data_IF_690374302582
#
_entry.id   IF_690374302582
#
_cell.length_a   1.000
_cell.length_b   1.000
_cell.length_c   1.000
_cell.angle_alpha   90.00
_cell.angle_beta   90.00
_cell.angle_gamma   90.00
#
_symmetry.space_group_name_H-M   'P 1'
#
loop_
_entity.id
_entity.type
_entity.pdbx_description
1 polymer ?
#
# COMPACT_ATOMS: atom_id res chain seq x y z
N UNK A 1 21.73 -47.48 12.28
CA UNK A 1 21.38 -46.31 13.62
C UNK A 1 21.91 -45.07 13.79
N UNK A 2 20.75 -44.27 12.91
CA UNK A 2 21.42 -43.00 12.51
C UNK A 2 20.67 -41.72 13.43
N UNK A 3 21.12 -41.28 15.08
CA UNK A 3 20.95 -40.24 15.71
C UNK A 3 20.57 -38.88 15.34
N UNK A 4 19.04 -38.56 15.08
CA UNK A 4 18.29 -37.80 15.03
C UNK A 4 18.77 -37.00 16.07
N UNK A 5 19.17 -35.70 16.31
CA UNK A 5 19.37 -35.00 17.17
C UNK A 5 18.07 -34.31 17.67
N UNK A 6 17.21 -34.81 19.10
CA UNK A 6 16.15 -33.89 19.40
C UNK A 6 16.00 -32.03 19.37
N UNK A 7 16.10 -31.35 19.17
CA UNK A 7 15.66 -29.89 19.28
C UNK A 7 15.88 -30.14 20.66
N UNK A 8 16.44 -28.75 21.39
CA UNK A 8 16.13 -28.18 22.67
C UNK A 8 14.89 -27.39 23.17
N UNK A 9 13.36 -28.29 23.92
CA UNK A 9 12.46 -27.83 24.21
C UNK A 9 13.11 -27.07 25.77
N UNK A 10 13.06 -25.64 25.31
CA UNK A 10 12.98 -24.31 26.06
C UNK A 10 13.80 -23.39 25.50
N UNK A 11 13.17 -22.44 24.90
CA UNK A 11 13.33 -21.08 24.72
C UNK A 11 12.46 -20.16 23.77
N UNK A 12 11.10 -20.52 24.27
CA UNK A 12 9.89 -20.01 23.69
C UNK A 12 9.43 -18.82 25.30
N UNK A 13 9.80 -17.99 25.79
CA UNK A 13 9.81 -16.86 26.55
C UNK A 13 8.52 -16.54 25.72
N UNK A 14 7.22 -16.70 26.65
CA UNK A 14 5.96 -16.41 25.83
C UNK A 14 6.52 -14.37 25.72
N UNK A 15 7.06 -13.76 24.93
CA UNK A 15 6.88 -12.44 24.62
C UNK A 15 5.48 -12.35 24.94
N UNK A 16 5.17 -11.40 26.09
CA UNK A 16 4.34 -10.85 26.39
C UNK A 16 3.77 -10.18 25.16
N UNK A 17 2.77 -10.62 24.57
CA UNK A 17 1.95 -9.52 23.57
C UNK A 17 1.80 -8.68 24.08
N UNK A 18 2.29 -7.55 23.78
CA UNK A 18 2.10 -6.16 23.67
C UNK A 18 0.81 -6.09 23.52
N UNK A 19 -0.32 -6.10 24.22
CA UNK A 19 -1.62 -5.75 23.86
C UNK A 19 -1.73 -4.95 22.27
N UNK A 20 -1.91 -5.17 21.27
CA UNK A 20 -2.02 -4.11 20.25
C UNK A 20 -2.67 -2.76 20.81
N UNK A 21 -2.91 -1.65 20.83
CA UNK A 21 -3.53 -0.72 21.16
C UNK A 21 -4.73 -0.94 20.84
N UNK A 22 -5.85 -1.10 21.24
CA UNK A 22 -6.93 -1.34 20.51
C UNK A 22 -7.21 0.01 20.38
N UNK A 23 -8.12 0.34 18.99
CA UNK A 23 -9.00 1.34 17.99
C UNK A 23 -9.56 1.80 19.83
N UNK A 24 -9.74 3.00 20.31
CA UNK A 24 -10.90 3.11 21.20
C UNK A 24 -11.97 3.01 20.51
N UNK A 25 -13.48 2.84 21.50
CA UNK A 25 -14.66 2.55 21.34
C UNK A 25 -15.35 3.95 20.59
N UNK A 26 -14.56 5.30 20.26
CA UNK A 26 -14.69 6.49 19.98
C UNK A 26 -14.20 6.25 18.71
N UNK A 27 -13.35 6.07 18.15
CA UNK A 27 -12.78 5.59 16.92
C UNK A 27 -13.53 5.43 15.99
N UNK A 28 -13.60 3.79 16.79
CA UNK A 28 -14.64 2.77 15.97
C UNK A 28 -16.12 3.53 15.61
N UNK A 29 -16.67 4.60 16.43
CA UNK A 29 -18.13 4.69 16.36
C UNK A 29 -18.02 5.61 14.62
N UNK A 30 -17.07 6.27 15.20
CA UNK A 30 -16.18 7.86 14.32
C UNK A 30 -15.94 7.13 12.54
N UNK A 31 -15.47 5.88 12.43
CA UNK A 31 -15.34 4.89 11.13
C UNK A 31 -16.44 4.73 10.90
N UNK A 32 -17.22 4.07 11.70
CA UNK A 32 -18.78 3.04 11.78
C UNK A 32 -19.58 4.07 11.11
N UNK A 33 -19.36 5.69 11.58
CA UNK A 33 -19.68 7.20 10.40
C UNK A 33 -19.71 6.93 9.72
N UNK A 34 -18.67 7.16 9.61
CA UNK A 34 -17.86 7.41 7.65
C UNK A 34 -18.60 6.37 6.57
N UNK A 35 -18.50 5.18 7.41
CA UNK A 35 -18.63 3.46 6.40
C UNK A 35 -20.36 4.01 5.84
N UNK A 36 -20.98 4.73 6.97
CA UNK A 36 -22.54 4.25 7.07
C UNK A 36 -22.73 5.88 5.95
N UNK A 37 -22.10 7.12 5.94
CA UNK A 37 -22.31 7.59 5.46
C UNK A 37 -22.27 7.65 3.86
N UNK A 38 -20.87 7.11 3.65
CA UNK A 38 -20.27 6.35 2.14
C UNK A 38 -21.55 5.46 1.83
N UNK A 39 -21.80 4.61 1.93
CA UNK A 39 -22.54 3.80 2.11
C UNK A 39 -24.14 4.26 1.79
N UNK A 40 -24.97 4.92 2.27
CA UNK A 40 -26.04 5.46 1.89
C UNK A 40 -26.33 6.48 0.90
N UNK A 41 -25.03 7.31 0.78
CA UNK A 41 -24.77 7.76 -1.12
C UNK A 41 -24.03 7.27 -1.98
N UNK A 42 -24.39 5.60 -1.80
CA UNK A 42 -24.00 5.08 -3.08
C UNK A 42 -22.50 4.83 -3.41
N UNK A 43 -22.22 5.97 -2.62
CA UNK A 43 -20.57 6.07 -3.55
C UNK A 43 -19.77 5.00 -3.54
N UNK A 44 -19.34 4.36 -4.70
CA UNK A 44 -18.71 3.15 -4.77
C UNK A 44 -17.24 3.20 -3.97
N UNK A 45 -16.70 2.49 -3.17
CA UNK A 45 -15.39 2.30 -2.55
C UNK A 45 -15.10 0.75 -1.63
N UNK A 46 -13.79 0.86 -1.37
CA UNK A 46 -13.52 -0.15 -1.20
C UNK A 46 -12.72 -0.03 0.59
N UNK A 47 -12.48 -0.52 1.39
CA UNK A 47 -11.99 -0.68 2.44
C UNK A 47 -10.46 -1.39 2.55
N UNK A 48 -9.54 -0.81 2.90
CA UNK A 48 -7.70 -1.26 2.55
C UNK A 48 -7.18 -1.03 3.87
N UNK A 49 -6.04 -0.88 3.91
CA UNK A 49 -4.68 -0.62 5.16
C UNK A 49 -5.12 -1.66 6.10
N UNK A 50 -4.96 -1.52 7.38
CA UNK A 50 -5.20 -2.43 8.34
C UNK A 50 -6.47 -3.51 8.67
N UNK A 51 -7.58 -2.92 7.77
CA UNK A 51 -9.03 -3.54 8.24
C UNK A 51 -8.30 -4.63 6.76
N UNK A 52 -8.17 -4.43 6.08
CA UNK A 52 -7.90 -5.16 4.46
C UNK A 52 -7.11 -6.22 4.81
N UNK A 53 -6.18 -5.82 5.79
CA UNK A 53 -4.59 -6.96 5.95
C UNK A 53 -5.17 -7.71 7.13
N UNK A 54 -5.89 -7.26 8.09
CA UNK A 54 -6.50 -8.34 9.05
C UNK A 54 -7.07 -9.34 8.61
N UNK A 55 -8.31 -9.03 7.57
CA UNK A 55 -9.09 -9.98 7.16
C UNK A 55 -8.44 -10.96 6.09
N UNK A 56 -7.48 -10.35 5.01
CA UNK A 56 -6.57 -11.35 4.22
C UNK A 56 -5.82 -12.40 5.10
N UNK A 57 -4.69 -11.59 6.16
CA UNK A 57 -3.83 -12.43 6.68
C UNK A 57 -4.01 -13.08 7.94
N UNK A 58 -4.93 -12.32 8.94
CA UNK A 58 -5.41 -13.06 10.36
C UNK A 58 -3.79 -12.05 10.94
N UNK A 59 -3.34 -11.44 10.73
CA UNK A 59 -2.40 -10.38 11.59
C UNK A 59 -2.83 -9.05 11.91
N UNK A 60 -3.71 -8.59 12.91
CA UNK A 60 -4.09 -7.72 13.34
C UNK A 60 -2.69 -6.58 14.19
N UNK A 61 -3.27 -5.51 13.42
CA UNK A 61 -2.22 -4.23 13.55
C UNK A 61 -3.23 -3.33 14.43
N UNK A 62 -2.65 -2.41 15.18
CA UNK A 62 -3.15 -1.19 15.52
C UNK A 62 -3.26 -0.18 14.46
N UNK A 63 -4.32 0.44 14.18
CA UNK A 63 -3.97 1.67 13.12
C UNK A 63 -5.14 2.99 13.66
N UNK A 64 -4.18 3.93 13.68
CA UNK A 64 -4.69 5.02 14.03
C UNK A 64 -5.81 5.91 12.94
N UNK A 65 -6.29 5.35 11.42
CA UNK A 65 -7.18 5.94 10.54
C UNK A 65 -8.00 4.59 10.42
N UNK A 66 -8.75 5.42 9.12
CA UNK A 66 -9.26 4.22 8.52
C UNK A 66 -8.92 4.69 7.12
N UNK A 67 -8.44 3.64 6.14
CA UNK A 67 -8.41 4.02 4.81
C UNK A 67 -8.86 3.34 4.07
N UNK A 68 -9.71 4.33 2.68
CA UNK A 68 -10.62 3.65 1.71
C UNK A 68 -10.34 4.56 0.42
N UNK A 69 -10.15 3.51 -0.16
CA UNK A 69 -10.27 3.60 -1.49
C UNK A 69 -11.38 3.92 -2.67
N UNK A 70 -11.42 4.90 -3.51
CA UNK A 70 -12.45 6.05 -3.75
C UNK A 70 -12.07 6.20 -5.16
N UNK A 71 -12.79 5.98 -6.32
CA UNK A 71 -12.64 6.46 -7.82
C UNK A 71 -12.35 8.48 -7.62
N UNK A 72 -11.34 8.45 -8.64
CA UNK A 72 -11.18 10.02 -8.58
C UNK A 72 -12.51 10.91 -8.96
N UNK A 73 -13.36 10.83 -9.96
CA UNK A 73 -14.20 11.35 -9.92
C UNK A 73 -15.22 11.55 -8.67
N UNK A 74 -15.34 10.42 -7.92
CA UNK A 74 -16.15 10.58 -6.71
C UNK A 74 -16.02 11.41 -5.70
N UNK A 75 -14.43 11.62 -5.11
CA UNK A 75 -13.78 12.61 -4.10
C UNK A 75 -14.54 13.58 -3.80
N UNK A 76 -14.61 13.72 -4.28
CA UNK A 76 -15.80 15.41 -3.94
C UNK A 76 -16.97 15.40 -3.25
N UNK A 77 -18.22 14.47 -3.91
CA UNK A 77 -19.02 13.84 -3.22
C UNK A 77 -18.63 12.91 -1.81
N UNK A 78 -18.01 12.41 -1.83
CA UNK A 78 -17.69 11.61 -0.56
C UNK A 78 -17.23 12.52 0.49
N UNK A 79 -16.22 13.64 -0.09
CA UNK A 79 -15.75 14.86 0.78
C UNK A 79 -17.14 15.82 1.57
N UNK A 80 -18.45 15.67 1.08
CA UNK A 80 -20.16 16.54 0.61
C UNK A 80 -20.11 15.57 2.01
N UNK A 81 -20.48 14.69 1.47
CA UNK A 81 -21.31 13.53 2.26
C UNK A 81 -20.70 13.03 3.89
N UNK A 82 -19.37 13.01 3.81
CA UNK A 82 -18.56 13.50 5.11
C UNK A 82 -18.51 14.40 5.47
N UNK A 83 -18.81 15.62 5.21
CA UNK A 83 -18.88 17.01 6.03
C UNK A 83 -20.15 16.87 6.80
N UNK A 84 -21.05 16.73 5.45
CA UNK A 84 -22.61 16.68 6.24
C UNK A 84 -22.85 15.01 7.01
N UNK A 85 -21.93 14.71 7.45
CA UNK A 85 -22.05 13.32 8.73
C UNK A 85 -21.22 14.05 9.98
N UNK A 86 -20.66 15.46 9.72
CA UNK A 86 -19.74 16.20 10.92
C UNK A 86 -18.45 15.54 10.97
N UNK A 87 -17.71 15.57 9.65
CA UNK A 87 -15.92 15.57 9.54
C UNK A 87 -15.89 16.94 8.51
N UNK A 88 -14.86 17.37 9.34
CA UNK A 88 -14.00 18.19 8.91
C UNK A 88 -13.07 17.87 7.49
N UNK A 89 -12.84 18.38 6.14
CA UNK A 89 -12.09 17.86 5.44
C UNK A 89 -11.30 18.46 4.88
N UNK A 90 -9.80 18.02 3.53
CA UNK A 90 -9.48 18.31 3.37
C UNK A 90 -8.62 17.96 2.45
N UNK A 91 -7.99 18.40 1.29
CA UNK A 91 -7.05 17.21 0.20
C UNK A 91 -5.50 17.76 0.65
N UNK A 92 -5.13 17.39 0.94
CA UNK A 92 -3.52 17.69 1.04
C UNK A 92 -2.68 17.67 -0.17
N UNK A 93 -3.46 16.15 -0.74
CA UNK A 93 -2.56 15.93 -1.39
C UNK A 93 -3.64 15.48 -2.80
N UNK A 94 -3.66 16.87 -3.57
CA UNK A 94 -4.85 16.69 -4.83
C UNK A 94 -4.65 15.21 -6.24
N UNK A 95 -3.36 15.14 -6.01
CA UNK A 95 -3.35 13.72 -6.99
C UNK A 95 -3.77 12.46 -6.18
N UNK A 96 -3.57 12.26 -5.07
CA UNK A 96 -3.94 10.69 -4.47
C UNK A 96 -4.45 10.68 -3.29
N UNK A 97 -4.99 12.02 -1.95
CA UNK A 97 -5.64 12.10 -1.11
C UNK A 97 -6.02 12.71 -0.78
N UNK A 98 -7.29 12.52 -0.09
CA UNK A 98 -8.37 13.87 0.89
C UNK A 98 -8.59 12.92 2.34
N UNK A 99 -8.61 13.69 3.03
CA UNK A 99 -8.77 13.27 4.75
C UNK A 99 -9.58 13.89 5.13
N UNK A 100 -10.45 13.39 6.29
CA UNK A 100 -11.96 13.81 6.75
C UNK A 100 -11.71 13.05 8.37
N UNK A 101 -11.57 14.10 9.00
CA UNK A 101 -11.05 14.17 10.62
C UNK A 101 -12.76 14.19 11.28
N UNK A 102 -12.70 13.72 12.64
CA UNK A 102 -13.30 13.83 13.63
C UNK A 102 -12.07 13.84 14.78
N UNK A 103 -11.93 15.39 15.75
CA UNK A 103 -11.26 15.28 16.21
C UNK A 103 -9.73 14.64 15.68
N UNK A 104 -9.54 13.94 16.76
CA UNK A 104 -8.27 13.19 16.12
C UNK A 104 -7.78 12.13 15.52
N UNK A 105 -9.23 11.26 15.48
CA UNK A 105 -9.15 10.03 14.69
C UNK A 105 -9.86 10.97 13.19
N UNK A 106 -9.20 9.84 12.21
CA UNK A 106 -9.13 10.61 10.85
C UNK A 106 -9.88 9.45 9.88
N UNK A 107 -9.71 9.26 8.46
CA UNK A 107 -10.29 8.40 7.30
C UNK A 107 -9.94 9.05 6.45
N UNK A 108 -8.79 8.32 5.22
CA UNK A 108 -8.07 8.51 4.61
C UNK A 108 -8.78 8.28 3.45
N UNK A 109 -9.05 9.55 2.05
CA UNK A 109 -9.87 8.83 0.88
C UNK A 109 -8.33 8.89 -0.11
N UNK A 110 -8.50 7.97 0.01
CA UNK A 110 -6.98 7.27 -1.43
C UNK A 110 -7.88 7.41 -2.70
N UNK A 111 -7.26 7.81 -3.89
CA UNK A 111 -7.69 7.69 -5.00
C UNK A 111 -6.57 7.38 -6.18
N UNK A 112 -5.55 7.34 -5.73
CA UNK A 112 -4.34 6.58 -6.15
C UNK A 112 -3.00 6.58 -5.33
N UNK A 113 -1.75 6.31 -5.84
CA UNK A 113 -0.53 6.07 -5.17
C UNK A 113 -0.20 7.22 -4.84
N UNK A 114 0.72 7.79 -3.71
CA UNK A 114 1.97 8.81 -4.09
C UNK A 114 2.19 9.30 -4.64
N UNK A 115 2.81 7.98 -5.16
CA UNK A 115 4.06 8.40 -7.04
C UNK A 115 3.02 8.32 -8.22
N UNK A 116 1.75 8.07 -8.47
CA UNK A 116 0.76 8.54 -9.31
C UNK A 116 0.49 7.14 -9.92
N UNK A 117 1.08 6.27 -9.60
CA UNK A 117 1.10 4.69 -10.35
C UNK A 117 -0.04 4.23 -9.86
N UNK A 118 -0.50 3.77 -8.69
CA UNK A 118 -1.56 3.05 -8.40
C UNK A 118 -2.87 3.95 -8.27
N UNK A 119 -3.51 4.57 -9.10
CA UNK A 119 -4.48 4.98 -9.67
C UNK A 119 -5.73 4.10 -9.03
N UNK A 120 -6.82 4.35 -8.24
CA UNK A 120 -8.20 3.26 -7.66
C UNK A 120 -9.02 3.83 -9.34
N UNK A 121 -9.47 2.34 -10.25
CA UNK A 121 -9.90 2.17 -10.92
C UNK A 121 -11.40 1.64 -10.78
N UNK A 122 -12.05 1.33 -11.84
CA UNK A 122 -13.11 0.46 -11.19
C UNK A 122 -13.04 -0.84 -11.28
N UNK A 123 -12.10 -1.61 -11.42
CA UNK A 123 -11.25 -2.91 -11.29
C UNK A 123 -11.24 -3.35 -9.58
N UNK A 124 -10.63 -2.26 -9.00
CA UNK A 124 -10.49 -2.13 -7.46
C UNK A 124 -11.71 -2.31 -6.50
N UNK A 125 -12.96 -1.78 -7.32
CA UNK A 125 -14.35 -1.62 -6.94
C UNK A 125 -14.82 -3.14 -7.27
N UNK A 126 -14.77 -3.51 -8.11
CA UNK A 126 -15.32 -4.98 -9.12
C UNK A 126 -15.18 -5.90 -8.29
N UNK A 127 -13.50 -5.97 -8.14
CA UNK A 127 -13.02 -7.29 -7.93
C UNK A 127 -13.24 -7.62 -6.23
N UNK A 128 -13.43 -5.70 -5.46
CA UNK A 128 -13.20 -5.88 -3.92
C UNK A 128 -14.00 -7.17 -3.48
N UNK A 129 -13.74 -7.27 -2.10
CA UNK A 129 -14.09 -8.68 -1.62
C UNK A 129 -15.06 -8.25 -0.74
N UNK A 130 -16.29 -8.51 -0.40
CA UNK A 130 -17.62 -8.73 -0.07
C UNK A 130 -17.17 -9.00 1.85
N UNK A 131 -17.46 -8.04 2.78
CA UNK A 131 -17.45 -8.89 4.18
C UNK A 131 -17.90 -7.35 5.06
N UNK A 132 -17.83 -7.06 6.41
CA UNK A 132 -18.65 -6.38 7.60
C UNK A 132 -17.14 -5.63 7.91
N UNK A 133 -17.20 -4.57 8.16
CA UNK A 133 -16.16 -4.15 8.94
C UNK A 133 -17.07 -3.07 9.78
N UNK A 134 -16.66 -3.11 10.71
CA UNK A 134 -17.67 -2.45 12.13
C UNK A 134 -19.18 -2.10 11.99
N UNK A 135 -19.56 -3.66 11.91
CA UNK A 135 -21.09 -3.92 11.58
C UNK A 135 -21.16 -2.78 10.22
N UNK A 136 -20.70 -2.27 9.35
CA UNK A 136 -21.11 -1.92 8.15
C UNK A 136 -20.91 -3.15 7.11
N UNK A 137 -21.50 -3.62 6.20
CA UNK A 137 -21.42 -4.38 4.53
C UNK A 137 -20.49 -3.23 4.11
N UNK A 138 -19.30 -4.20 3.11
CA UNK A 138 -18.39 -3.09 2.87
C UNK A 138 -17.86 -4.26 1.81
N UNK A 139 -16.74 -3.56 1.02
CA UNK A 139 -16.52 -4.47 0.12
C UNK A 139 -14.76 -4.07 0.57
N UNK A 140 -14.11 -5.46 0.46
CA UNK A 140 -12.48 -5.18 1.15
C UNK A 140 -11.50 -4.24 -0.26
N UNK A 141 -10.47 -3.66 0.04
CA UNK A 141 -9.62 -3.62 -1.56
C UNK A 141 -8.98 -5.20 -1.57
N UNK A 142 -9.44 -5.49 -3.19
CA UNK A 142 -8.29 -7.00 -3.71
C UNK A 142 -7.23 -6.90 -3.28
N UNK A 143 -7.04 -8.08 -2.91
CA UNK A 143 -5.27 -8.32 -2.41
C UNK A 143 -4.23 -8.10 -3.54
N UNK A 144 -4.64 -8.34 -4.53
CA UNK A 144 -3.75 -7.71 -5.54
C UNK A 144 -3.09 -6.37 -5.55
N UNK A 145 -4.79 -5.49 -5.73
CA UNK A 145 -4.32 -4.17 -5.66
C UNK A 145 -3.39 -3.15 -4.04
N UNK A 146 -3.64 -4.56 -3.08
CA UNK A 146 -2.74 -3.66 -2.13
C UNK A 146 -1.33 -4.31 -2.16
N UNK A 147 -0.78 -5.47 -3.21
CA UNK A 147 0.27 -5.97 -3.70
C UNK A 147 0.53 -5.13 -4.55
N UNK A 148 0.13 -4.93 -5.06
CA UNK A 148 0.27 -3.38 -6.71
C UNK A 148 0.72 -1.93 -5.78
N UNK A 149 0.29 -1.12 -5.02
CA UNK A 149 -0.17 -0.06 -4.56
C UNK A 149 1.38 -0.59 -3.76
N UNK A 150 1.14 -1.31 -2.54
CA UNK A 150 2.80 -1.49 -1.40
C UNK A 150 3.54 -1.52 -2.20
N UNK A 151 3.57 -2.20 -3.29
CA UNK A 151 5.17 -2.79 -3.84
C UNK A 151 5.85 -1.44 -4.55
N UNK A 152 5.38 -0.72 -4.71
CA UNK A 152 6.27 0.71 -4.81
C UNK A 152 6.62 1.51 -3.38
N UNK A 153 5.80 1.08 -2.14
CA UNK A 153 7.18 1.81 -0.58
C UNK A 153 8.40 0.79 -0.64
N UNK A 154 9.57 1.89 -0.22
CA UNK A 154 10.59 1.29 -0.38
C UNK A 154 11.24 2.71 -0.16
N UNK A 155 10.76 3.40 1.35
CA UNK A 155 11.46 4.29 1.50
C UNK A 155 12.53 4.28 3.11
N UNK A 156 13.10 4.87 3.22
CA UNK A 156 14.16 4.46 4.32
C UNK A 156 13.91 4.13 5.62
N UNK A 157 12.46 4.78 5.74
CA UNK A 157 11.60 4.70 7.13
C UNK A 157 10.60 3.85 6.87
N UNK A 158 10.26 3.41 5.66
CA UNK A 158 8.76 2.90 5.63
C UNK A 158 9.21 1.85 4.36
N UNK A 159 9.31 0.69 4.48
CA UNK A 159 9.11 -0.24 4.07
C UNK A 159 7.63 -1.52 3.58
N UNK A 160 6.82 -1.80 3.02
CA UNK A 160 5.36 -2.24 2.75
C UNK A 160 5.78 -3.86 2.36
N UNK A 161 7.00 -4.39 1.95
CA UNK A 161 7.83 -5.57 1.58
C UNK A 161 7.15 -6.70 2.35
N UNK A 162 6.76 -6.47 3.92
CA UNK A 162 6.59 -7.64 4.59
C UNK A 162 4.94 -7.75 4.78
N UNK A 163 4.28 -6.84 4.47
CA UNK A 163 2.67 -6.79 4.36
C UNK A 163 2.77 -7.78 2.63
N UNK A 164 3.15 -7.73 1.81
CA UNK A 164 3.39 -8.15 0.51
C UNK A 164 3.71 -9.34 0.74
N UNK A 165 5.01 -9.60 1.57
CA UNK A 165 5.07 -11.29 1.65
C UNK A 165 3.73 -11.57 2.65
N UNK A 166 3.16 -11.59 3.90
CA UNK A 166 1.65 -11.59 4.34
C UNK A 166 1.00 -12.25 3.29
N UNK A 167 0.70 -10.91 2.27
CA UNK A 167 -0.35 -11.52 1.76
C UNK A 167 -0.21 -12.34 0.54
N UNK A 168 1.00 -12.55 -0.17
CA UNK A 168 1.10 -13.59 -1.08
C UNK A 168 0.86 -14.91 0.19
N UNK A 169 1.14 -15.15 1.41
CA UNK A 169 1.46 -16.17 1.69
C UNK A 169 -0.10 -16.63 2.32
N UNK A 170 -0.70 -15.41 2.69
CA UNK A 170 -2.33 -16.31 3.05
C UNK A 170 -2.90 -16.01 1.51
N UNK A 171 -2.23 -15.86 0.70
CA UNK A 171 -3.49 -15.75 -0.68
C UNK A 171 -2.84 -16.71 -1.63
N UNK A 172 -1.48 -17.19 -1.61
CA UNK A 172 -1.36 -17.17 -2.96
C UNK A 172 -1.66 -18.63 -3.77
N UNK A 173 -2.72 -18.66 -3.39
CA UNK A 173 -4.12 -19.82 -4.21
C UNK A 173 -4.97 -19.24 -5.12
N UNK A 174 -5.11 -18.44 -4.22
CA UNK A 174 -6.51 -17.63 -4.58
C UNK A 174 -6.12 -16.42 -5.03
N UNK A 175 -5.07 -15.78 -5.34
CA UNK A 175 -4.48 -14.53 -5.90
C UNK A 175 -4.83 -14.92 -7.46
N UNK A 176 -5.15 -14.06 -8.42
CA UNK A 176 -5.63 -13.64 -9.78
C UNK A 176 -3.82 -13.15 -10.23
N UNK A 177 -3.03 -14.20 -10.15
CA UNK A 177 -1.42 -13.52 -10.79
C UNK A 177 -1.43 -13.10 -12.42
N UNK A 178 -2.52 -13.17 -13.05
CA UNK A 178 -2.43 -12.79 -14.26
C UNK A 178 -2.77 -11.48 -14.10
N UNK A 179 -4.26 -10.85 -13.47
CA UNK A 179 -4.60 -9.91 -12.82
C UNK A 179 -3.51 -8.88 -12.31
N UNK A 180 -2.59 -9.55 -11.52
CA UNK A 180 -1.74 -8.87 -10.69
C UNK A 180 -0.71 -8.31 -11.45
N UNK A 181 -0.36 -9.52 -12.58
CA UNK A 181 0.71 -8.92 -13.39
C UNK A 181 0.54 -7.94 -14.92
N UNK A 182 -0.59 -7.88 -14.96
CA UNK A 182 -1.92 -7.17 -15.43
C UNK A 182 -1.20 -5.21 -14.64
N UNK A 183 -1.68 -5.55 -13.97
CA UNK A 183 -1.02 -4.19 -13.13
C UNK A 183 0.16 -3.25 -12.79
N UNK A 184 0.92 -4.66 -12.68
CA UNK A 184 2.68 -4.47 -12.76
C UNK A 184 2.93 -3.35 -14.02
N UNK A 185 2.61 -4.50 -15.25
CA UNK A 185 3.02 -3.89 -16.75
C UNK A 185 4.24 -3.93 -16.80
N UNK A 186 4.48 -2.67 -17.23
CA UNK A 186 5.96 -2.39 -17.58
C UNK A 186 6.99 -2.32 -16.89
N UNK A 187 6.68 -2.60 -15.22
CA UNK A 187 7.38 -2.79 -14.06
C UNK A 187 7.13 -3.91 -13.73
N UNK A 188 6.91 -4.85 -14.28
CA UNK A 188 6.90 -6.59 -13.81
C UNK A 188 8.10 -7.28 -12.88
N UNK A 189 9.34 -6.15 -13.05
CA UNK A 189 10.89 -6.14 -12.63
C UNK A 189 10.82 -5.69 -11.01
N UNK A 190 9.88 -5.10 -10.51
CA UNK A 190 9.17 -4.99 -9.02
C UNK A 190 8.19 -6.22 -8.93
N UNK A 191 7.62 -6.73 -9.72
CA UNK A 191 6.69 -7.76 -9.21
C UNK A 191 7.51 -9.22 -8.88
N UNK A 192 9.03 -9.15 -9.91
CA UNK A 192 9.70 -10.58 -9.82
C UNK A 192 10.30 -9.94 -8.66
N UNK A 193 11.03 -8.68 -7.60
CA UNK A 193 12.00 -8.49 -6.70
C UNK A 193 11.00 -9.08 -5.67
N UNK A 194 9.64 -8.59 -5.29
CA UNK A 194 8.79 -9.10 -4.34
C UNK A 194 8.63 -10.79 -4.74
N UNK A 195 8.59 -11.17 -5.62
CA UNK A 195 8.39 -12.79 -5.79
C UNK A 195 9.80 -13.70 -5.04
N UNK A 196 10.67 -13.09 -5.41
CA UNK A 196 12.13 -13.83 -5.09
C UNK A 196 12.28 -13.46 -3.20
N UNK A 197 12.30 -12.10 -3.48
CA UNK A 197 12.18 -11.98 -1.59
C UNK A 197 11.38 -12.58 -0.60
N UNK A 198 10.01 -12.89 -1.23
CA UNK A 198 9.24 -13.83 -0.69
C UNK A 198 9.57 -15.12 -0.58
N UNK A 199 10.25 -15.67 -1.65
CA UNK A 199 10.45 -17.59 -1.44
C UNK A 199 12.20 -16.67 -0.60
N UNK A 200 12.64 -16.04 -0.32
CA UNK A 200 13.75 -15.92 0.63
C UNK A 200 13.46 -16.21 1.90
N UNK A 201 12.40 -15.21 1.97
CA UNK A 201 11.48 -14.73 3.42
C UNK A 201 10.96 -16.12 4.13
N UNK A 202 9.83 -16.94 2.74
CA UNK A 202 9.38 -17.97 3.57
C UNK A 202 9.60 -18.92 2.30
N UNK A 203 10.90 -19.89 2.71
CA UNK A 203 11.91 -20.91 1.68
C UNK A 203 11.01 -22.42 1.56
N UNK A 204 10.45 -22.56 2.47
CA UNK A 204 9.61 -23.72 2.81
C UNK A 204 8.10 -23.29 2.51
N UNK A 205 7.68 -22.96 2.49
CA UNK A 205 6.15 -22.16 1.79
C UNK A 205 5.48 -22.92 0.50
N UNK A 206 4.63 -23.54 0.59
CA UNK A 206 4.42 -24.21 -0.64
C UNK A 206 3.52 -23.72 -1.84
N UNK A 207 3.92 -22.25 -1.96
CA UNK A 207 3.13 -21.16 -2.83
C UNK A 207 3.53 -21.75 -4.36
N UNK A 208 3.07 -22.77 -5.37
CA UNK A 208 3.89 -23.32 -6.67
C UNK A 208 3.29 -22.12 -7.61
N UNK A 209 2.04 -21.30 -7.68
CA UNK A 209 1.83 -20.09 -8.33
C UNK A 209 2.85 -19.56 -8.23
N UNK A 210 2.71 -18.98 -7.20
CA UNK A 210 3.97 -17.87 -6.95
C UNK A 210 5.30 -17.76 -7.35
N UNK A 211 5.58 -19.07 -7.51
CA UNK A 211 7.15 -19.75 -8.07
C UNK A 211 7.33 -20.21 -9.09
N UNK A 212 6.25 -20.47 -10.43
CA UNK A 212 5.85 -20.71 -11.57
C UNK A 212 5.89 -18.94 -11.71
N UNK A 213 5.23 -18.36 -11.54
CA UNK A 213 5.40 -16.61 -11.80
C UNK A 213 6.84 -16.01 -11.72
N UNK A 214 7.31 -16.30 -10.55
CA UNK A 214 8.71 -15.94 -10.35
C UNK A 214 10.12 -16.44 -11.58
N UNK A 215 9.70 -17.87 -12.01
CA UNK A 215 10.71 -18.17 -12.85
C UNK A 215 9.95 -18.10 -14.25
N UNK A 216 9.05 -17.56 -14.83
CA UNK A 216 8.25 -17.01 -15.82
C UNK A 216 9.18 -15.47 -16.31
N UNK A 217 9.12 -14.89 -15.37
CA UNK A 217 9.37 -13.62 -15.11
C UNK A 217 10.89 -13.58 -15.20
N UNK A 218 11.25 -13.84 -14.49
CA UNK A 218 13.22 -14.40 -14.28
C UNK A 218 13.94 -14.97 -15.83
N UNK A 219 12.88 -16.04 -16.47
CA UNK A 219 13.33 -16.04 -17.84
C UNK A 219 12.82 -14.62 -18.62
N UNK A 220 12.17 -14.30 -19.04
CA UNK A 220 12.14 -13.10 -19.63
C UNK A 220 13.11 -12.00 -18.83
N UNK A 221 13.29 -11.73 -18.01
CA UNK A 221 14.74 -10.77 -17.73
C UNK A 221 16.06 -11.42 -18.05
N UNK A 222 16.25 -12.56 -18.37
CA UNK A 222 17.25 -13.46 -18.92
C UNK A 222 17.57 -13.16 -20.68
N UNK A 223 16.04 -12.83 -21.17
CA UNK A 223 16.08 -13.05 -22.47
C UNK A 223 16.24 -11.50 -23.27
N UNK A 224 15.92 -10.75 -22.16
CA UNK A 224 15.75 -9.17 -22.77
C UNK A 224 16.63 -8.59 -23.29
N UNK A 225 17.29 -8.08 -23.97
CA UNK A 225 17.99 -7.32 -24.82
C UNK A 225 18.70 -6.29 -23.75
N UNK A 226 19.91 -5.78 -23.63
CA UNK A 226 20.27 -4.41 -23.17
C UNK A 226 19.22 -2.89 -23.57
N UNK A 227 18.94 -2.33 -22.95
CA UNK A 227 18.38 -1.28 -23.39
C UNK A 227 18.82 -0.41 -24.23
N UNK A 228 17.99 0.01 -24.97
CA UNK A 228 18.53 1.05 -26.00
C UNK A 228 17.99 2.36 -25.86
N UNK A 229 17.74 2.84 -24.92
CA UNK A 229 16.95 4.05 -24.82
C UNK A 229 17.76 5.03 -24.56
N UNK A 230 17.67 5.90 -25.69
CA UNK A 230 18.34 7.93 -25.25
C UNK A 230 18.21 8.18 -24.26
N UNK A 231 17.52 8.11 -23.19
CA UNK A 231 17.31 8.94 -22.04
C UNK A 231 17.50 8.13 -21.17
N UNK A 232 18.15 8.33 -20.30
CA UNK A 232 18.23 7.69 -18.80
C UNK A 232 17.27 7.84 -18.04
N UNK A 233 16.30 6.84 -17.32
CA UNK A 233 15.14 7.49 -16.42
C UNK A 233 16.09 6.95 -15.39
N UNK A 234 15.53 7.41 -14.05
CA UNK A 234 15.32 6.73 -12.42
C UNK A 234 14.01 6.78 -12.44
N UNK A 235 13.49 4.85 -12.20
CA UNK A 235 12.49 4.58 -11.79
C UNK A 235 12.76 4.50 -10.10
N UNK A 236 14.13 4.65 -9.54
CA UNK A 236 14.11 5.02 -7.75
C UNK A 236 12.93 5.77 -7.60
N UNK A 237 12.73 6.97 -7.72
CA UNK A 237 11.39 7.84 -7.53
C UNK A 237 10.39 7.22 -6.98
N UNK A 238 9.98 6.39 -7.88
CA UNK A 238 8.65 5.72 -7.65
C UNK A 238 8.42 4.76 -6.48
N UNK A 239 9.80 4.49 -6.13
CA UNK A 239 9.80 3.89 -4.88
C UNK A 239 10.20 4.64 -3.67
N UNK A 240 10.95 5.97 -3.87
CA UNK A 240 11.21 6.62 -2.58
C UNK A 240 10.72 8.23 -2.92
N UNK A 241 10.12 8.76 -2.28
CA UNK A 241 10.56 10.14 -2.29
C UNK A 241 11.31 11.42 -2.64
N UNK A 242 12.71 10.14 -1.70
CA UNK A 242 13.54 11.19 -1.48
C UNK A 242 14.97 10.59 -1.60
N UNK A 243 15.14 9.56 -2.03
CA UNK A 243 16.39 8.65 -1.72
C UNK A 243 16.95 8.71 -3.09
N UNK A 244 16.50 9.02 -4.34
CA UNK A 244 16.93 8.64 -5.59
C UNK A 244 16.64 10.27 -6.22
N UNK A 245 16.45 11.59 -4.99
CA UNK A 245 16.55 13.09 -5.76
C UNK A 245 17.95 13.02 -6.15
N UNK A 246 18.93 12.33 -5.55
CA UNK A 246 20.21 13.31 -6.46
C UNK A 246 20.61 12.30 -7.88
N UNK A 247 19.61 10.98 -8.18
CA UNK A 247 19.99 10.95 -9.59
C UNK A 247 19.17 11.66 -10.32
N UNK A 248 18.16 12.75 -9.86
CA UNK A 248 17.22 13.42 -10.95
C UNK A 248 18.30 14.84 -11.07
N UNK A 249 18.85 15.17 -9.88
CA UNK A 249 19.47 16.42 -9.50
C UNK A 249 20.89 16.37 -9.60
N UNK A 250 21.54 15.97 -9.64
CA UNK A 250 23.33 15.85 -9.71
C UNK A 250 23.82 14.73 -10.62
N UNK A 251 22.92 13.63 -11.40
CA UNK A 251 23.51 12.46 -12.17
C UNK A 251 22.49 13.23 -13.72
N UNK A 252 21.10 13.35 -13.58
CA UNK A 252 20.83 14.44 -14.79
C UNK A 252 19.77 13.10 -15.66
N UNK A 253 19.22 12.08 -14.34
CA UNK A 253 18.65 11.05 -15.06
C UNK A 253 16.83 11.94 -15.16
N UNK A 254 15.80 11.44 -15.79
CA UNK A 254 14.88 11.85 -15.93
C UNK A 254 13.82 11.17 -14.88
N UNK A 255 13.02 12.00 -14.85
CA UNK A 255 11.84 11.42 -13.64
C UNK A 255 10.86 10.81 -13.94
N UNK A 256 10.89 9.42 -13.49
CA UNK A 256 9.67 8.10 -13.97
C UNK A 256 8.45 8.54 -13.38
N UNK A 257 8.11 9.66 -12.71
CA UNK A 257 6.82 9.89 -11.88
C UNK A 257 5.96 10.64 -13.33
N UNK A 258 6.90 11.66 -13.90
CA UNK A 258 6.69 13.34 -14.58
C UNK A 258 6.15 12.13 -15.85
N UNK A 259 4.95 13.07 -16.58
CA UNK A 259 4.38 12.82 -17.37
C UNK A 259 5.77 13.14 -19.07
N UNK A 260 5.21 12.07 -19.93
CA UNK A 260 4.38 11.33 -20.22
C UNK A 260 4.52 9.37 -19.73
N UNK A 261 6.28 9.48 -18.86
CA UNK A 261 6.33 7.99 -18.19
C UNK A 261 5.53 7.55 -17.28
N UNK A 262 5.39 8.70 -16.29
CA UNK A 262 4.40 8.55 -15.07
C UNK A 262 3.03 9.63 -15.19
N UNK A 263 2.33 9.57 -14.32
CA UNK A 263 1.20 10.48 -14.22
C UNK A 263 1.09 11.95 -13.82
N UNK A 264 2.23 12.01 -12.85
CA UNK A 264 2.31 13.34 -11.89
C UNK A 264 2.66 14.37 -12.79
N UNK A 265 2.48 16.08 -12.47
CA UNK A 265 2.87 17.00 -12.82
C UNK A 265 3.89 17.38 -11.78
N UNK A 266 4.91 18.57 -12.38
CA UNK A 266 6.16 19.19 -12.04
C UNK A 266 5.46 19.60 -10.62
N UNK A 267 3.97 19.80 -10.03
CA UNK A 267 3.73 20.44 -9.03
C UNK A 267 3.36 19.30 -8.09
N UNK A 268 2.65 18.38 -8.82
CA UNK A 268 2.55 17.19 -7.96
C UNK A 268 4.05 16.69 -7.59
N UNK A 269 4.67 16.44 -8.14
CA UNK A 269 5.61 16.02 -7.53
C UNK A 269 6.78 16.90 -6.84
N UNK A 270 6.85 18.18 -7.05
CA UNK A 270 7.49 19.40 -6.18
C UNK A 270 6.52 19.29 -4.32
N UNK A 271 5.12 19.31 -4.52
CA UNK A 271 4.40 19.02 -3.05
C UNK A 271 4.77 17.82 -2.68
N UNK A 272 4.56 16.35 -3.49
CA UNK A 272 4.80 15.38 -2.56
C UNK A 272 6.17 15.11 -2.22
N UNK A 273 7.09 15.67 -3.35
CA UNK A 273 8.68 15.87 -2.27
C UNK A 273 8.74 16.56 -1.06
N UNK A 274 8.67 17.85 -1.01
CA UNK A 274 8.30 18.91 -0.22
C UNK A 274 7.95 18.23 1.17
N UNK A 275 6.80 17.29 1.27
CA UNK A 275 6.37 16.78 2.20
C UNK A 275 7.33 15.50 3.61
N UNK A 276 8.76 15.32 2.64
CA UNK A 276 9.34 14.51 3.44
C UNK A 276 10.21 15.47 4.46
N UNK A 277 10.25 16.88 4.02
CA UNK A 277 10.83 17.68 4.68
C UNK A 277 10.20 18.20 6.24
N UNK A 278 8.91 18.29 6.07
CA UNK A 278 8.08 18.17 6.80
C UNK A 278 7.85 17.26 8.00
N UNK A 279 8.03 15.99 7.76
CA UNK A 279 8.34 14.55 7.76
C UNK A 279 9.09 14.47 9.18
N UNK A 280 10.10 15.18 8.80
CA UNK A 280 11.78 15.13 9.12
C UNK A 280 11.80 16.25 10.14
N UNK A 281 11.13 17.70 10.07
CA UNK A 281 11.03 18.30 11.30
C UNK A 281 10.35 17.87 12.25
N UNK A 282 8.96 17.77 11.81
CA UNK A 282 8.03 16.76 12.99
C UNK A 282 8.93 15.51 13.46
N UNK A 283 9.53 15.30 13.52
CA UNK A 283 10.56 13.89 13.89
C UNK A 283 11.10 14.33 14.52
N UNK A 284 12.28 15.33 14.48
CA UNK A 284 13.35 16.22 15.04
C UNK A 284 12.48 16.75 16.76
N UNK A 285 11.57 17.02 16.12
CA UNK A 285 11.24 17.92 17.16
C UNK A 285 10.71 17.07 18.29
N UNK A 286 10.21 16.31 17.54
CA UNK A 286 9.73 14.77 19.04
C UNK A 286 10.97 14.04 19.62
N UNK A 287 12.16 14.14 18.93
CA UNK A 287 13.07 13.97 19.47
C UNK A 287 14.14 15.20 20.12
N UNK A 288 13.73 16.41 20.01
CA UNK A 288 14.29 17.22 20.60
C UNK A 288 13.72 17.57 22.49
N UNK A 289 12.15 17.11 22.43
CA UNK A 289 11.47 17.16 23.99
C UNK A 289 11.68 16.12 24.94
N UNK A 290 12.92 15.02 24.91
CA UNK A 290 12.75 14.23 26.05
C UNK A 290 14.07 14.62 27.11
#
# INVERSE_FOLDING_TARGET
MTYLPTAPSGFISPLRRAKPRQETAIARRRYRRALVALARAGIPHVVGGAYAMERYTGIARWTKDLDIFILPRDVEGALERLRAAGFETEVPYPHWLAKAYAARDFVDLIFSSGNGIAQVDDEWIQHGTPDTVLGVPVRLCPPEEMIWSKAFVAERERYDGADIAHLIRAGHDDLDWERLLRRFGERWRLLLSHLVLFEFVYPSEPAPRARALARRLARRLAEESDPTDEVSVCQGTLLSRAQYLPDITLWGYADARLAPRGRMSEEDVACWTAAVRQDEEACDAHRGGG
#
